data_IF_866399066940
#
_entry.id   IF_866399066940
#
_cell.length_a   1.000
_cell.length_b   1.000
_cell.length_c   1.000
_cell.angle_alpha   90.00
_cell.angle_beta   90.00
_cell.angle_gamma   90.00
#
_symmetry.space_group_name_H-M   'P 1'
#
loop_
_entity.id
_entity.type
_entity.pdbx_description
1 polymer ?
#
# COMPACT_ATOMS: atom_id res chain seq x y z
N UNK A 1 12.81 27.41 -18.73
CA UNK A 1 13.23 26.93 -20.41
C UNK A 1 11.95 26.19 -21.21
N UNK A 2 12.17 25.28 -20.88
CA UNK A 2 11.07 24.32 -21.37
C UNK A 2 9.77 24.31 -20.64
N UNK A 3 8.81 24.37 -20.76
CA UNK A 3 6.82 23.62 -19.95
C UNK A 3 6.10 23.55 -20.71
N UNK A 4 5.41 22.48 -20.66
CA UNK A 4 4.50 21.96 -20.92
C UNK A 4 3.61 21.28 -19.62
N UNK A 5 2.21 21.30 -20.09
CA UNK A 5 1.03 20.92 -19.26
C UNK A 5 -0.14 20.03 -19.79
N UNK A 6 -0.38 19.01 -19.37
CA UNK A 6 -1.70 18.43 -19.69
C UNK A 6 -2.47 17.69 -18.84
N UNK A 7 -3.74 17.23 -18.44
CA UNK A 7 -4.56 16.82 -17.47
C UNK A 7 -4.40 16.56 -16.37
N UNK A 8 -3.68 17.57 -15.78
CA UNK A 8 -2.97 18.01 -14.54
C UNK A 8 -1.75 17.43 -14.13
N UNK A 9 -1.44 17.72 -15.16
CA UNK A 9 0.57 16.49 -15.26
C UNK A 9 1.07 18.30 -16.13
N UNK A 10 1.84 18.89 -14.83
CA UNK A 10 3.11 19.64 -15.54
C UNK A 10 4.58 19.24 -15.63
N UNK A 11 5.00 19.57 -17.07
CA UNK A 11 6.43 19.09 -17.06
C UNK A 11 6.63 20.37 -17.30
N UNK A 12 8.44 20.44 -16.50
CA UNK A 12 9.54 21.76 -16.64
C UNK A 12 10.55 21.26 -16.42
N UNK A 13 11.51 22.30 -17.21
CA UNK A 13 13.22 22.06 -16.85
C UNK A 13 13.20 22.88 -16.06
N UNK A 14 14.08 22.65 -15.13
CA UNK A 14 14.88 23.43 -13.43
C UNK A 14 15.66 23.19 -13.57
N UNK A 15 16.81 24.26 -12.54
CA UNK A 15 18.16 23.93 -11.86
C UNK A 15 17.75 23.67 -10.68
N UNK A 16 18.23 22.50 -10.53
CA UNK A 16 18.49 22.02 -8.70
C UNK A 16 18.88 22.53 -7.59
N UNK A 17 18.14 23.41 -6.91
CA UNK A 17 18.95 24.28 -6.29
C UNK A 17 19.67 23.57 -4.36
N UNK A 18 18.97 21.98 -4.33
CA UNK A 18 19.10 21.21 -3.60
C UNK A 18 20.74 20.80 -3.36
N UNK A 19 21.42 20.49 -3.89
CA UNK A 19 22.72 19.68 -4.37
C UNK A 19 23.30 20.58 -4.90
N UNK A 20 25.16 20.71 -4.50
CA UNK A 20 26.06 21.48 -5.78
C UNK A 20 26.77 20.18 -5.88
N UNK A 21 27.73 20.03 -6.80
CA UNK A 21 28.81 19.43 -7.16
C UNK A 21 29.55 19.77 -6.62
N UNK A 22 31.00 18.90 -6.65
CA UNK A 22 32.32 19.64 -6.78
C UNK A 22 32.93 20.85 -7.18
N UNK A 23 32.27 21.21 -8.07
CA UNK A 23 32.68 22.11 -8.84
C UNK A 23 32.13 23.79 -8.80
N UNK A 24 30.59 23.41 -7.96
CA UNK A 24 30.29 24.91 -8.04
C UNK A 24 28.96 24.53 -8.42
N UNK A 25 28.37 23.62 -9.10
CA UNK A 25 27.77 23.55 -10.43
C UNK A 25 26.05 22.88 -9.51
N UNK A 26 24.98 23.32 -10.58
CA UNK A 26 23.48 22.61 -10.14
C UNK A 26 23.26 21.16 -11.28
N UNK A 27 22.50 20.33 -10.67
CA UNK A 27 22.01 19.47 -11.68
C UNK A 27 20.77 20.04 -12.34
N UNK A 28 20.66 20.27 -13.81
CA UNK A 28 19.25 20.40 -14.22
C UNK A 28 18.75 19.39 -14.40
N UNK A 29 17.50 19.54 -14.00
CA UNK A 29 16.75 18.41 -13.96
C UNK A 29 15.15 18.46 -14.55
N UNK A 30 14.64 17.81 -15.30
CA UNK A 30 13.18 18.18 -15.46
C UNK A 30 12.23 17.60 -14.13
N UNK A 31 11.56 18.18 -13.98
CA UNK A 31 10.44 18.23 -12.61
C UNK A 31 9.14 18.43 -13.41
N UNK A 32 8.35 17.55 -12.96
CA UNK A 32 6.82 16.68 -13.12
C UNK A 32 6.26 17.01 -11.77
N UNK A 33 5.17 17.69 -12.12
CA UNK A 33 4.18 17.85 -11.03
C UNK A 33 2.72 17.59 -11.53
N UNK A 34 2.32 16.88 -10.37
CA UNK A 34 1.01 16.03 -10.22
C UNK A 34 0.52 15.83 -9.28
N UNK A 35 -1.09 15.89 -9.14
CA UNK A 35 -1.42 15.59 -7.81
C UNK A 35 -0.89 16.40 -6.41
N UNK A 36 -0.71 17.92 -6.80
CA UNK A 36 0.51 19.03 -5.59
C UNK A 36 2.01 18.26 -5.19
N UNK A 37 2.37 16.42 -5.73
CA UNK A 37 3.40 16.17 -5.93
C UNK A 37 4.63 16.40 -6.84
N UNK A 38 5.91 16.85 -6.42
CA UNK A 38 6.42 17.08 -7.39
C UNK A 38 7.44 15.62 -7.57
N UNK A 39 7.94 15.28 -9.28
CA UNK A 39 9.17 14.19 -9.09
C UNK A 39 10.18 15.02 -9.72
N UNK A 40 11.34 14.79 -9.91
CA UNK A 40 12.65 15.15 -10.67
C UNK A 40 12.89 14.02 -10.88
N UNK A 41 13.77 14.37 -12.57
CA UNK A 41 14.41 13.72 -13.22
C UNK A 41 15.35 13.95 -13.71
N UNK A 42 16.89 13.60 -13.19
CA UNK A 42 18.23 13.98 -13.09
C UNK A 42 18.35 13.84 -14.89
N UNK A 43 19.40 14.61 -15.64
CA UNK A 43 19.52 14.56 -17.36
C UNK A 43 20.71 14.68 -17.31
N UNK A 44 21.47 13.92 -16.20
CA UNK A 44 23.12 14.57 -16.22
C UNK A 44 23.89 15.56 -16.22
N UNK A 45 23.22 16.84 -16.79
CA UNK A 45 23.88 18.24 -16.77
C UNK A 45 23.93 19.06 -15.57
N UNK A 46 25.13 19.39 -15.62
CA UNK A 46 25.24 20.65 -14.18
C UNK A 46 25.49 21.78 -14.87
N UNK A 47 24.75 22.57 -14.42
CA UNK A 47 25.59 24.41 -15.07
C UNK A 47 25.54 25.52 -13.79
N UNK A 48 25.79 26.25 -13.33
CA UNK A 48 26.33 27.24 -12.66
C UNK A 48 24.72 28.24 -13.02
N UNK A 49 24.23 29.01 -11.81
CA UNK A 49 22.86 29.92 -12.03
C UNK A 49 23.15 30.93 -13.40
N UNK A 50 24.04 31.31 -13.03
CA UNK A 50 24.73 32.25 -14.42
C UNK A 50 24.33 31.66 -15.73
N UNK A 51 25.34 30.27 -16.06
CA UNK A 51 24.96 29.64 -17.40
C UNK A 51 23.86 29.31 -17.73
N UNK A 52 22.86 29.08 -16.70
CA UNK A 52 21.60 28.13 -17.09
C UNK A 52 20.82 29.64 -17.27
N UNK A 53 20.79 30.87 -16.27
CA UNK A 53 20.21 31.98 -17.03
C UNK A 53 20.49 32.82 -18.50
N UNK A 54 22.01 32.38 -19.00
CA UNK A 54 21.83 32.76 -20.13
C UNK A 54 21.89 31.74 -21.54
N UNK A 55 21.78 30.62 -21.19
CA UNK A 55 21.70 29.65 -22.10
C UNK A 55 20.53 30.00 -22.95
N UNK A 56 19.38 30.30 -22.78
CA UNK A 56 18.06 30.44 -23.73
C UNK A 56 18.51 31.42 -24.76
N UNK A 57 19.40 32.20 -24.50
CA UNK A 57 19.37 33.17 -25.90
C UNK A 57 20.75 33.03 -26.20
N UNK A 58 22.13 32.30 -25.73
CA UNK A 58 23.17 32.10 -26.07
C UNK A 58 23.07 31.67 -27.54
N UNK A 59 24.15 32.25 -28.58
CA UNK A 59 24.32 31.43 -29.70
C UNK A 59 25.46 30.68 -29.88
N UNK A 60 26.48 30.41 -28.78
CA UNK A 60 27.36 29.93 -28.96
C UNK A 60 27.46 28.64 -29.03
N UNK A 61 27.62 27.78 -30.17
CA UNK A 61 27.79 26.31 -30.26
C UNK A 61 27.72 25.46 -29.26
N UNK A 62 28.73 25.42 -28.17
CA UNK A 62 28.53 24.59 -27.18
C UNK A 62 27.08 24.68 -26.26
N UNK A 63 26.98 25.74 -26.07
CA UNK A 63 25.76 25.95 -25.76
C UNK A 63 24.50 25.83 -26.06
N UNK A 64 24.20 25.51 -27.83
CA UNK A 64 23.22 24.99 -28.34
C UNK A 64 23.42 23.71 -28.35
N UNK A 65 24.39 23.28 -27.97
CA UNK A 65 24.28 21.71 -28.18
C UNK A 65 24.00 21.31 -26.55
N UNK A 66 24.39 22.23 -25.28
CA UNK A 66 23.74 21.97 -24.35
C UNK A 66 22.07 21.48 -24.22
N UNK A 67 21.69 22.97 -24.98
CA UNK A 67 20.12 23.13 -25.01
C UNK A 67 19.65 21.76 -25.86
N UNK A 68 20.08 21.79 -27.04
CA UNK A 68 18.98 20.60 -27.67
C UNK A 68 19.64 19.29 -26.75
N UNK A 69 20.22 18.89 -25.78
CA UNK A 69 20.63 17.96 -25.07
C UNK A 69 19.24 17.75 -24.23
N UNK A 70 19.25 19.14 -23.53
CA UNK A 70 18.06 19.31 -22.23
C UNK A 70 16.87 19.22 -23.00
N UNK A 71 16.76 19.70 -24.69
CA UNK A 71 15.44 19.54 -25.43
C UNK A 71 15.19 18.14 -25.55
N UNK A 72 16.08 17.65 -26.13
CA UNK A 72 15.84 16.05 -26.20
C UNK A 72 15.52 15.56 -25.13
N UNK A 73 15.72 15.47 -23.78
CA UNK A 73 15.40 14.93 -22.59
C UNK A 73 14.08 15.31 -22.04
N UNK A 74 13.64 16.84 -22.33
CA UNK A 74 12.39 17.21 -21.63
C UNK A 74 11.52 16.66 -22.83
N UNK A 75 11.57 16.52 -24.13
CA UNK A 75 10.73 15.77 -25.20
C UNK A 75 10.34 14.74 -24.67
N UNK A 76 11.45 13.53 -24.70
CA UNK A 76 11.32 12.35 -24.26
C UNK A 76 10.15 12.54 -23.18
N UNK A 77 10.23 13.05 -22.03
CA UNK A 77 9.77 12.98 -20.62
C UNK A 77 8.22 13.44 -21.28
N UNK A 78 8.37 14.79 -22.35
CA UNK A 78 6.62 14.98 -22.59
C UNK A 78 5.99 13.98 -23.00
N UNK A 79 6.65 13.62 -24.30
CA UNK A 79 5.96 12.53 -25.16
C UNK A 79 5.39 11.05 -24.57
N UNK A 80 6.13 10.48 -23.40
CA UNK A 80 5.43 10.24 -22.19
C UNK A 80 4.66 10.30 -21.24
N UNK A 81 4.80 11.42 -20.95
CA UNK A 81 3.43 12.31 -19.77
C UNK A 81 2.57 12.09 -20.62
N UNK A 82 2.07 12.64 -21.86
CA UNK A 82 1.13 12.74 -22.74
C UNK A 82 0.93 11.45 -23.22
N UNK A 83 1.07 10.82 -23.35
CA UNK A 83 0.73 10.01 -24.19
C UNK A 83 0.43 8.37 -22.74
N UNK A 84 0.49 8.90 -21.68
CA UNK A 84 0.04 8.25 -20.45
C UNK A 84 -1.43 9.01 -20.16
N UNK A 85 -1.48 10.38 -20.40
CA UNK A 85 -2.36 11.18 -19.77
C UNK A 85 -3.41 11.32 -20.93
N UNK A 86 -3.07 10.87 -21.95
CA UNK A 86 -4.32 10.31 -23.39
C UNK A 86 -5.22 8.99 -22.66
N UNK A 87 -4.70 8.25 -22.41
CA UNK A 87 -5.09 7.06 -21.79
C UNK A 87 -5.49 7.54 -20.22
N UNK A 88 -5.33 7.92 -19.72
CA UNK A 88 -6.38 8.36 -18.65
C UNK A 88 -5.27 7.59 -17.58
N UNK A 89 -4.07 6.98 -17.47
CA UNK A 89 -3.08 6.60 -16.74
C UNK A 89 -2.27 6.50 -16.40
N UNK A 90 -1.95 7.97 -16.56
CA UNK A 90 -0.69 8.83 -16.26
C UNK A 90 -0.79 8.39 -14.44
N UNK A 91 0.63 8.08 -13.75
CA UNK A 91 1.17 7.79 -12.51
C UNK A 91 2.60 8.23 -12.49
N UNK A 92 3.45 8.25 -11.53
CA UNK A 92 4.53 8.27 -11.54
C UNK A 92 5.69 7.16 -11.48
N UNK A 93 4.47 6.11 -11.08
CA UNK A 93 5.35 4.93 -11.73
C UNK A 93 4.94 4.56 -12.92
N UNK A 94 4.28 4.38 -13.96
CA UNK A 94 3.95 4.29 -15.26
C UNK A 94 5.02 5.37 -15.58
N UNK A 95 5.29 6.58 -15.61
CA UNK A 95 6.16 7.24 -16.59
C UNK A 95 7.73 6.79 -16.42
N UNK A 96 8.23 6.27 -15.11
CA UNK A 96 9.05 5.90 -14.78
C UNK A 96 9.72 4.37 -15.38
N UNK A 97 8.30 3.63 -15.65
CA UNK A 97 8.45 2.29 -16.29
C UNK A 97 9.01 2.97 -18.32
N UNK A 98 8.01 3.86 -18.40
CA UNK A 98 8.49 4.18 -19.38
C UNK A 98 9.90 5.23 -19.91
N UNK A 99 10.52 5.68 -19.50
CA UNK A 99 11.25 6.24 -19.30
C UNK A 99 12.70 5.75 -18.81
N UNK A 100 12.19 3.92 -18.59
CA UNK A 100 13.64 3.18 -18.35
C UNK A 100 14.75 3.27 -17.09
N UNK A 101 13.59 4.42 -16.34
CA UNK A 101 13.92 5.07 -14.78
C UNK A 101 13.83 4.26 -13.52
N UNK A 102 13.08 3.50 -14.29
CA UNK A 102 12.74 2.44 -12.74
C UNK A 102 14.21 2.02 -12.50
N UNK A 103 15.37 2.23 -11.83
CA UNK A 103 16.21 1.54 -11.90
C UNK A 103 15.85 0.05 -12.38
N UNK A 104 16.34 -0.38 -13.42
CA UNK A 104 16.16 -1.57 -13.92
C UNK A 104 15.11 -1.83 -14.69
N UNK A 105 14.09 -2.09 -15.54
CA UNK A 105 13.04 -3.05 -16.15
C UNK A 105 12.55 -4.01 -15.19
N UNK A 106 12.85 -4.12 -13.67
CA UNK A 106 12.94 -5.15 -13.54
C UNK A 106 10.86 -5.32 -12.21
N UNK A 107 10.76 -6.61 -12.56
CA UNK A 107 9.40 -7.18 -11.35
C UNK A 107 9.95 -6.39 -9.83
N UNK A 108 11.53 -6.65 -9.45
CA UNK A 108 11.86 -6.02 -7.93
C UNK A 108 11.55 -4.73 -7.45
N UNK A 109 12.60 -3.85 -8.82
CA UNK A 109 11.98 -2.31 -8.75
C UNK A 109 11.16 -1.37 -8.92
N UNK A 110 9.72 -1.96 -9.36
CA UNK A 110 8.65 -1.97 -9.00
C UNK A 110 7.72 -2.21 -8.26
N UNK A 111 8.37 -3.49 -7.81
CA UNK A 111 7.44 -3.74 -6.42
C UNK A 111 8.08 -2.65 -5.09
N UNK A 112 8.97 -2.35 -5.31
CA UNK A 112 10.30 -1.50 -4.26
C UNK A 112 9.72 0.02 -4.38
N UNK A 113 9.16 0.47 -5.66
CA UNK A 113 8.61 1.70 -6.04
C UNK A 113 6.64 1.73 -5.54
N UNK A 114 6.10 0.55 -5.51
CA UNK A 114 4.84 0.66 -5.24
C UNK A 114 4.82 0.67 -3.82
N UNK A 115 5.84 0.06 -2.72
CA UNK A 115 5.71 -0.37 -1.54
C UNK A 115 6.43 1.32 -0.68
N UNK A 116 6.76 2.30 -1.91
CA UNK A 116 7.39 3.66 -1.30
C UNK A 116 5.79 4.41 -1.43
N UNK A 117 4.87 3.95 -3.02
CA UNK A 117 3.97 4.75 -3.36
C UNK A 117 3.12 4.64 -1.79
N UNK A 118 2.84 2.94 -1.63
CA UNK A 118 1.69 2.47 -0.38
C UNK A 118 1.82 3.14 1.08
N UNK A 119 3.04 3.37 1.41
CA UNK A 119 3.40 3.97 2.14
C UNK A 119 3.39 5.46 2.48
N UNK A 120 3.70 6.44 1.74
CA UNK A 120 3.07 7.54 1.21
C UNK A 120 1.74 7.58 1.28
N UNK A 121 1.02 7.07 1.20
CA UNK A 121 -0.72 6.72 0.82
C UNK A 121 -1.06 6.25 2.28
N UNK A 122 -0.39 5.93 3.38
CA UNK A 122 -0.80 5.15 4.33
C UNK A 122 -1.36 3.84 4.46
N UNK A 123 -1.08 3.14 3.58
CA UNK A 123 -2.12 2.07 2.87
C UNK A 123 -1.03 0.44 3.99
N UNK A 124 -0.49 0.82 4.72
CA UNK A 124 0.65 0.31 5.31
C UNK A 124 0.17 -1.35 5.52
N UNK A 125 -0.95 -1.83 5.46
CA UNK A 125 -1.70 -3.09 5.69
C UNK A 125 -1.18 -3.68 3.83
N UNK A 126 -1.44 -3.25 2.80
CA UNK A 126 -0.99 -3.31 1.61
C UNK A 126 0.64 -3.32 1.24
N UNK A 127 1.13 -2.56 1.68
CA UNK A 127 2.62 -2.21 1.74
C UNK A 127 3.34 -3.40 2.34
N UNK A 128 2.98 -3.30 3.70
CA UNK A 128 3.23 -5.09 3.98
C UNK A 128 3.21 -6.04 3.10
N UNK A 129 2.75 -6.20 2.64
CA UNK A 129 2.23 -7.61 1.39
C UNK A 129 2.71 -7.73 0.67
N UNK A 130 2.88 -6.29 -0.05
CA UNK A 130 4.31 -6.14 -0.98
C UNK A 130 5.59 -6.56 -0.40
N UNK A 131 6.06 -5.98 0.30
CA UNK A 131 7.03 -6.45 1.09
C UNK A 131 7.20 -7.89 1.63
N UNK A 132 6.42 -8.82 1.82
CA UNK A 132 6.67 -9.72 1.04
C UNK A 132 6.55 -10.39 0.33
N UNK A 133 5.84 -9.92 -0.74
CA UNK A 133 6.17 -10.25 -2.16
C UNK A 133 7.35 -10.19 -2.57
N UNK A 134 7.87 -9.12 -2.23
CA UNK A 134 9.51 -9.14 -3.12
C UNK A 134 10.09 -9.85 -2.51
N UNK A 135 10.36 -10.39 -1.14
CA UNK A 135 11.14 -11.63 -0.61
C UNK A 135 10.84 -12.78 -1.40
N UNK A 136 9.73 -13.32 -1.55
CA UNK A 136 8.93 -14.68 -2.00
C UNK A 136 9.51 -14.25 -3.65
N UNK A 137 9.32 -13.33 -4.06
CA UNK A 137 9.70 -13.26 -6.01
C UNK A 137 11.69 -13.30 -6.19
N UNK A 138 11.98 -12.90 -4.63
CA UNK A 138 13.46 -12.68 -4.87
C UNK A 138 14.32 -13.98 -4.39
N UNK A 139 13.63 -15.06 -3.76
CA UNK A 139 13.74 -16.47 -3.52
C UNK A 139 14.01 -17.30 -4.92
N UNK A 140 13.20 -16.77 -5.61
CA UNK A 140 12.68 -17.18 -6.91
C UNK A 140 13.49 -17.24 -8.31
N UNK A 141 13.51 -15.87 -8.62
CA UNK A 141 14.96 -15.17 -9.62
C UNK A 141 15.37 -14.38 -9.30
N UNK A 142 16.06 -13.85 -8.17
CA UNK A 142 17.15 -13.08 -7.41
C UNK A 142 16.39 -11.63 -7.44
N UNK A 143 17.29 -10.85 -7.32
CA UNK A 143 17.16 -9.22 -7.02
C UNK A 143 16.38 -8.39 -8.51
N UNK A 144 16.76 -8.61 -9.26
CA UNK A 144 17.00 -7.60 -10.96
C UNK A 144 16.01 -9.04 -11.99
N UNK A 145 14.66 -9.39 -11.64
CA UNK A 145 13.97 -9.87 -12.31
C UNK A 145 13.13 -9.49 -13.76
N UNK A 146 13.52 -9.52 -15.29
CA UNK A 146 13.13 -8.23 -16.17
C UNK A 146 11.51 -8.81 -16.30
N UNK A 147 10.68 -7.60 -16.62
CA UNK A 147 9.19 -8.01 -17.09
C UNK A 147 8.75 -9.44 -18.24
N UNK A 148 10.00 -9.29 -19.21
CA UNK A 148 10.21 -10.23 -20.52
C UNK A 148 10.46 -11.94 -19.13
N UNK A 149 11.15 -12.10 -18.17
CA UNK A 149 11.28 -13.19 -17.84
C UNK A 149 9.98 -13.53 -17.08
N UNK A 150 9.17 -13.30 -16.65
CA UNK A 150 7.28 -13.46 -15.91
C UNK A 150 6.64 -13.92 -17.04
N UNK A 151 6.87 -15.22 -17.38
CA UNK A 151 6.77 -16.25 -18.00
C UNK A 151 5.48 -17.15 -17.14
N UNK A 152 4.56 -17.80 -18.17
CA UNK A 152 3.73 -19.21 -17.68
C UNK A 152 4.57 -20.07 -16.75
N UNK A 153 5.58 -20.24 -17.34
CA UNK A 153 6.64 -21.36 -16.83
C UNK A 153 7.32 -20.69 -14.98
N UNK A 154 7.74 -19.71 -15.55
CA UNK A 154 7.86 -18.71 -14.34
C UNK A 154 7.62 -19.14 -12.86
N UNK A 155 5.77 -18.60 -13.78
CA UNK A 155 4.39 -18.25 -12.35
C UNK A 155 4.68 -19.26 -11.92
N UNK A 156 4.62 -20.71 -12.94
CA UNK A 156 5.07 -22.36 -12.33
C UNK A 156 5.81 -22.98 -11.19
N UNK A 157 6.85 -22.22 -11.41
CA UNK A 157 7.89 -22.84 -10.99
C UNK A 157 7.83 -22.20 -9.75
N UNK A 158 7.05 -20.34 -9.74
CA UNK A 158 7.02 -19.86 -8.46
C UNK A 158 5.62 -20.55 -7.59
N UNK A 159 4.69 -21.12 -8.30
CA UNK A 159 3.75 -21.92 -7.13
C UNK A 159 4.60 -23.20 -6.54
N UNK A 160 5.03 -23.84 -7.33
CA UNK A 160 5.31 -25.07 -7.15
C UNK A 160 6.61 -25.08 -5.69
N UNK A 161 7.33 -23.63 -5.85
CA UNK A 161 8.24 -23.85 -4.57
C UNK A 161 7.89 -23.22 -3.74
N UNK A 162 7.06 -22.11 -3.73
CA UNK A 162 6.12 -21.51 -1.99
C UNK A 162 5.29 -22.54 -1.54
N UNK A 163 4.55 -23.62 -2.90
CA UNK A 163 3.75 -24.60 -2.13
C UNK A 163 4.40 -25.83 -1.44
N UNK A 164 5.79 -25.65 -0.85
CA UNK A 164 6.05 -26.53 0.36
C UNK A 164 6.19 -25.95 1.70
N UNK A 165 5.49 -24.77 1.54
CA UNK A 165 5.94 -23.87 2.87
C UNK A 165 4.80 -22.82 3.18
N UNK A 166 3.92 -22.86 1.55
CA UNK A 166 2.77 -21.71 2.01
C UNK A 166 1.08 -22.48 1.33
N UNK A 167 0.14 -21.80 1.81
CA UNK A 167 -1.07 -22.38 1.42
C UNK A 167 -1.52 -21.94 0.25
N UNK A 168 -2.20 -22.63 -0.75
CA UNK A 168 -2.63 -21.99 -1.93
C UNK A 168 -3.47 -20.67 -1.67
N UNK A 169 -4.45 -20.09 -0.82
CA UNK A 169 -4.69 -18.87 -0.47
C UNK A 169 -3.53 -18.05 -0.48
N UNK A 170 -2.05 -17.97 0.19
CA UNK A 170 -1.35 -16.96 0.53
C UNK A 170 -0.75 -16.48 -0.53
N UNK A 171 -0.45 -18.63 -1.71
CA UNK A 171 0.20 -18.44 -3.06
C UNK A 171 -0.41 -17.18 -4.03
N UNK A 172 -1.67 -18.03 -3.53
CA UNK A 172 -2.79 -16.79 -4.47
C UNK A 172 -2.38 -15.37 -4.46
N UNK A 173 -2.74 -15.29 -3.36
CA UNK A 173 -2.20 -13.79 -3.03
C UNK A 173 -1.31 -12.92 -3.33
N UNK A 174 0.24 -13.13 -3.08
CA UNK A 174 1.30 -13.08 -3.76
C UNK A 174 0.89 -13.04 -5.44
N UNK A 175 0.80 -13.82 -5.78
CA UNK A 175 0.29 -14.26 -7.39
C UNK A 175 -0.53 -13.02 -7.93
N UNK A 176 -1.58 -12.70 -7.23
CA UNK A 176 -2.62 -11.28 -7.79
C UNK A 176 -1.81 -9.70 -7.49
N UNK A 177 -1.04 -9.94 -6.26
CA UNK A 177 0.20 -8.90 -6.61
C UNK A 177 1.23 -8.71 -7.84
N UNK A 178 1.71 -9.56 -7.97
CA UNK A 178 2.58 -9.86 -9.25
C UNK A 178 1.42 -9.44 -10.60
N UNK A 179 0.39 -10.27 -10.82
CA UNK A 179 -0.90 -9.64 -11.92
C UNK A 179 -0.83 -8.39 -12.16
N UNK A 180 -0.59 -7.66 -10.63
CA UNK A 180 -1.69 -6.43 -10.58
C UNK A 180 -0.14 -5.25 -11.39
N UNK A 181 0.78 -5.67 -11.20
CA UNK A 181 1.84 -5.25 -11.69
C UNK A 181 2.09 -5.25 -13.00
N UNK A 182 2.01 -6.67 -13.66
CA UNK A 182 1.56 -7.05 -14.98
C UNK A 182 0.96 -5.96 -15.51
N UNK A 183 -0.31 -6.00 -15.12
CA UNK A 183 -1.68 -5.05 -15.77
C UNK A 183 -1.10 -3.75 -15.88
N UNK A 184 -0.30 -3.15 -14.40
CA UNK A 184 0.34 -1.92 -14.87
C UNK A 184 0.91 -1.40 -15.80
N UNK A 185 2.26 -2.62 -16.25
CA UNK A 185 3.61 -2.55 -17.04
C UNK A 185 2.59 -2.56 -18.49
N UNK A 186 1.51 -3.58 -18.42
CA UNK A 186 0.86 -3.95 -19.97
C UNK A 186 0.17 -2.60 -20.54
N UNK A 187 -0.53 -1.84 -19.18
CA UNK A 187 -1.27 -0.57 -19.63
C UNK A 187 0.11 0.56 -20.01
N UNK A 188 0.79 0.39 -19.03
CA UNK A 188 2.04 1.54 -19.64
C UNK A 188 2.56 1.17 -21.11
N UNK A 189 2.40 0.01 -21.69
CA UNK A 189 3.24 -0.29 -22.73
C UNK A 189 4.93 -1.13 -22.24
N UNK A 190 5.18 -1.56 -21.48
CA UNK A 190 6.07 -1.81 -20.95
C UNK A 190 6.26 -3.49 -21.77
N UNK A 191 4.98 -3.86 -21.59
CA UNK A 191 5.07 -5.72 -22.14
C UNK A 191 3.86 -5.36 -23.12
N UNK A 192 3.89 -6.54 -23.96
CA UNK A 192 2.93 -6.45 -25.65
C UNK A 192 2.07 -7.42 -24.46
N UNK A 193 0.91 -7.30 -25.17
CA UNK A 193 -0.73 -8.13 -24.93
C UNK A 193 0.09 -9.76 -24.89
N UNK A 194 0.78 -10.31 -26.20
CA UNK A 194 1.43 -11.48 -26.10
C UNK A 194 2.68 -12.32 -25.55
N UNK A 195 3.14 -10.85 -24.29
CA UNK A 195 4.37 -11.60 -23.40
C UNK A 195 3.14 -11.23 -22.03
N UNK A 196 2.02 -11.39 -22.14
CA UNK A 196 0.85 -10.99 -20.43
C UNK A 196 0.84 -12.74 -20.09
N UNK A 197 1.23 -13.34 -19.01
CA UNK A 197 1.17 -14.70 -18.70
C UNK A 197 -0.20 -14.97 -17.73
N UNK A 198 -1.06 -14.19 -17.78
CA UNK A 198 -2.40 -14.20 -16.56
C UNK A 198 -3.46 -14.68 -17.74
N UNK A 199 -4.48 -15.91 -17.45
CA UNK A 199 -5.12 -15.86 -17.75
C UNK A 199 -6.29 -17.09 -18.18
N UNK A 200 -7.26 -17.50 -19.11
CA UNK A 200 -7.75 -18.62 -19.55
C UNK A 200 -6.70 -19.03 -20.34
N UNK A 201 -6.15 -20.21 -20.30
CA UNK A 201 -5.60 -21.13 -21.21
C UNK A 201 -3.56 -20.85 -20.62
N UNK A 202 -3.30 -19.53 -19.71
CA UNK A 202 -2.32 -19.30 -19.07
C UNK A 202 -2.28 -20.06 -18.23
N UNK A 203 -1.89 -18.92 -17.14
CA UNK A 203 -1.55 -19.28 -15.78
C UNK A 203 -2.62 -18.52 -14.75
N UNK A 204 -3.08 -19.39 -14.43
CA UNK A 204 -4.89 -19.50 -13.72
C UNK A 204 -4.50 -19.45 -11.80
N UNK A 205 -4.97 -18.47 -11.45
CA UNK A 205 -4.26 -18.20 -10.22
C UNK A 205 -5.12 -18.80 -9.35
N UNK A 206 -4.86 -19.92 -8.80
CA UNK A 206 -5.79 -20.72 -7.73
C UNK A 206 -6.27 -20.34 -6.47
N UNK A 207 -7.57 -20.60 -6.17
CA UNK A 207 -8.24 -20.02 -5.18
C UNK A 207 -8.41 -21.36 -4.09
N UNK A 208 -7.37 -21.15 -2.82
CA UNK A 208 -8.05 -22.23 -1.50
C UNK A 208 -9.52 -22.27 -1.31
N UNK A 209 -9.66 -23.26 -1.03
CA UNK A 209 -11.09 -23.38 -0.27
C UNK A 209 -10.89 -23.50 1.45
N UNK A 210 -11.19 -22.57 1.74
CA UNK A 210 -11.22 -21.94 3.26
C UNK A 210 -13.10 -22.78 3.90
N UNK A 211 -12.07 -23.97 4.69
CA UNK A 211 -13.31 -24.40 5.60
C UNK A 211 -14.46 -23.10 6.81
N UNK A 212 -14.92 -22.88 6.82
CA UNK A 212 -15.89 -21.73 7.58
C UNK A 212 -16.09 -22.88 8.85
N UNK A 213 -15.58 -22.38 10.10
CA UNK A 213 -15.66 -23.29 11.61
C UNK A 213 -16.40 -22.15 12.22
N UNK A 214 -17.62 -22.43 12.70
CA UNK A 214 -18.54 -21.29 13.29
C UNK A 214 -18.29 -22.34 14.56
N UNK A 215 -18.30 -21.26 15.38
CA UNK A 215 -18.81 -22.33 16.65
C UNK A 215 -20.16 -22.82 17.13
N UNK A 216 -20.40 -23.37 17.99
CA UNK A 216 -21.47 -23.82 18.34
C UNK A 216 -22.29 -22.72 19.59
N UNK A 217 -23.62 -22.97 19.65
CA UNK A 217 -24.04 -22.25 21.10
C UNK A 217 -23.60 -22.56 22.04
N UNK A 218 -23.46 -24.19 22.34
CA UNK A 218 -22.90 -24.36 23.11
C UNK A 218 -21.47 -24.46 23.69
N UNK A 219 -20.54 -23.80 22.91
CA UNK A 219 -19.27 -23.50 22.93
C UNK A 219 -19.36 -21.96 23.18
N UNK A 220 -19.76 -21.19 22.17
CA UNK A 220 -20.41 -19.82 22.58
C UNK A 220 -20.47 -19.21 24.25
N UNK A 221 -21.51 -20.08 25.11
CA UNK A 221 -21.79 -20.04 25.97
C UNK A 221 -20.73 -20.12 26.94
N UNK A 222 -20.33 -21.50 26.90
CA UNK A 222 -18.91 -21.92 27.88
C UNK A 222 -17.84 -20.97 27.46
N UNK A 223 -17.38 -19.82 26.20
CA UNK A 223 -16.41 -18.88 26.47
C UNK A 223 -16.89 -17.60 26.98
N UNK A 224 -18.28 -17.43 26.66
CA UNK A 224 -18.60 -16.13 27.97
C UNK A 224 -18.94 -16.69 29.51
N UNK A 225 -19.16 -17.64 29.67
CA UNK A 225 -18.65 -18.18 31.50
C UNK A 225 -17.74 -18.72 32.06
N UNK A 226 -16.70 -18.25 30.76
CA UNK A 226 -15.48 -18.75 31.59
C UNK A 226 -14.96 -17.81 32.14
N UNK A 227 -14.58 -17.89 33.16
CA UNK A 227 -13.32 -17.04 34.52
C UNK A 227 -11.80 -17.67 34.07
N UNK A 228 -11.22 -16.75 34.28
CA UNK A 228 -9.46 -17.11 34.51
C UNK A 228 -8.95 -16.30 35.80
N UNK A 229 -8.00 -17.07 36.69
CA UNK A 229 -7.54 -16.15 37.80
C UNK A 229 -6.58 -15.19 37.09
N UNK A 230 -6.04 -14.88 35.94
CA UNK A 230 -5.39 -14.38 35.07
C UNK A 230 -6.44 -13.46 34.38
N UNK A 231 -6.44 -11.62 34.95
CA UNK A 231 -7.09 -10.86 34.95
C UNK A 231 -6.41 -10.88 33.10
N UNK A 232 -5.33 -10.64 32.60
CA UNK A 232 -4.85 -10.60 31.53
C UNK A 232 -5.75 -11.22 30.36
N UNK A 233 -6.15 -12.80 31.00
CA UNK A 233 -6.77 -13.70 30.10
C UNK A 233 -8.16 -13.45 29.75
N UNK A 234 -8.83 -12.45 30.92
CA UNK A 234 -10.37 -11.83 31.00
C UNK A 234 -10.04 -11.17 30.01
N UNK A 235 -9.33 -9.96 30.67
CA UNK A 235 -9.52 -8.90 29.30
C UNK A 235 -9.78 -9.19 27.89
N UNK A 236 -8.89 -9.98 27.30
CA UNK A 236 -8.86 -10.54 26.07
C UNK A 236 -9.82 -11.23 25.58
N UNK A 237 -10.42 -11.81 26.41
CA UNK A 237 -12.00 -12.92 26.39
C UNK A 237 -12.82 -11.95 26.12
N UNK A 238 -12.66 -10.75 27.30
CA UNK A 238 -13.87 -9.86 26.95
C UNK A 238 -13.87 -8.70 25.70
N UNK A 239 -12.26 -8.77 24.94
CA UNK A 239 -12.47 -7.83 24.06
C UNK A 239 -13.18 -8.52 22.98
N UNK A 240 -12.51 -10.29 22.47
CA UNK A 240 -13.41 -10.98 22.03
C UNK A 240 -14.82 -10.94 22.03
N UNK A 241 -15.25 -10.87 23.23
CA UNK A 241 -16.62 -10.65 23.68
C UNK A 241 -17.34 -9.74 23.07
N UNK A 242 -16.81 -8.70 22.78
CA UNK A 242 -16.72 -7.44 22.40
C UNK A 242 -17.13 -7.40 20.96
N UNK A 243 -16.05 -7.79 20.14
CA UNK A 243 -15.44 -8.18 18.61
C UNK A 243 -17.16 -8.85 18.53
N UNK A 244 -16.95 -9.83 18.95
CA UNK A 244 -18.25 -10.50 18.09
C UNK A 244 -19.79 -10.11 18.56
N UNK A 245 -20.30 -9.45 19.46
CA UNK A 245 -21.49 -8.79 19.94
C UNK A 245 -21.42 -7.43 19.15
N UNK A 246 -20.59 -6.83 18.75
CA UNK A 246 -20.66 -5.85 17.91
C UNK A 246 -20.31 -6.53 16.27
N UNK A 247 -21.26 -7.75 15.96
CA UNK A 247 -21.49 -8.32 14.76
C UNK A 247 -20.24 -7.98 14.05
N UNK A 248 -19.09 -8.68 14.55
CA UNK A 248 -17.85 -9.00 14.02
C UNK A 248 -16.58 -7.90 13.47
N UNK A 249 -17.10 -6.60 14.29
CA UNK A 249 -16.04 -5.72 14.27
C UNK A 249 -14.72 -6.04 14.13
N UNK A 250 -13.93 -5.27 12.92
CA UNK A 250 -12.55 -5.55 12.44
C UNK A 250 -11.91 -5.16 14.01
N UNK A 251 -10.64 -6.03 14.34
CA UNK A 251 -10.01 -5.22 15.64
C UNK A 251 -9.29 -3.79 15.35
N UNK A 252 -9.37 -3.54 13.88
CA UNK A 252 -8.57 -2.04 13.34
C UNK A 252 -9.52 -1.00 13.82
N UNK A 253 -11.02 -1.22 13.50
CA UNK A 253 -11.68 0.00 13.47
C UNK A 253 -12.62 -0.83 15.09
N UNK A 254 -12.59 -1.56 16.03
CA UNK A 254 -12.69 -1.38 17.64
C UNK A 254 -11.47 -0.43 18.02
N UNK A 255 -10.14 -0.57 17.77
CA UNK A 255 -9.66 0.02 18.40
C UNK A 255 -9.52 1.61 18.26
N UNK A 256 -9.95 2.02 17.22
CA UNK A 256 -10.63 3.38 16.79
C UNK A 256 -11.84 3.69 16.85
N UNK A 257 -12.56 3.32 17.52
CA UNK A 257 -13.67 3.94 18.05
C UNK A 257 -13.79 4.83 19.44
N UNK A 258 -14.21 5.80 19.55
CA UNK A 258 -14.53 6.76 19.91
C UNK A 258 -15.66 6.55 20.97
N UNK A 259 -15.95 7.34 22.32
CA UNK A 259 -17.35 7.56 22.59
C UNK A 259 -18.19 7.96 21.95
N UNK A 260 -17.70 9.32 21.56
CA UNK A 260 -18.81 10.11 20.45
C UNK A 260 -19.13 8.83 18.98
N UNK A 261 -18.46 8.40 18.90
CA UNK A 261 -19.55 7.21 17.79
C UNK A 261 -20.59 5.69 18.59
N UNK A 262 -20.95 6.30 19.72
CA UNK A 262 -21.83 5.86 20.49
C UNK A 262 -22.85 7.20 20.39
N UNK A 263 -24.18 6.74 19.29
CA UNK A 263 -24.99 7.23 19.56
C UNK A 263 -26.42 6.25 19.82
N UNK A 264 -26.90 7.10 20.70
CA UNK A 264 -28.73 6.26 21.01
C UNK A 264 -28.48 4.69 21.36
N UNK A 265 -27.75 4.71 21.89
CA UNK A 265 -27.22 3.38 22.74
C UNK A 265 -26.77 2.60 21.38
N UNK A 266 -26.72 2.70 20.31
CA UNK A 266 -25.57 2.22 19.37
C UNK A 266 -24.00 2.91 18.89
N UNK A 267 -23.18 1.73 18.52
CA UNK A 267 -22.23 1.86 18.35
C UNK A 267 -22.24 1.96 16.56
N UNK A 268 -22.19 3.05 16.34
CA UNK A 268 -21.84 3.63 14.89
C UNK A 268 -20.72 3.62 14.35
N UNK A 269 -20.35 3.54 13.11
CA UNK A 269 -18.70 3.51 12.62
C UNK A 269 -18.54 3.05 11.29
N UNK A 270 -17.95 3.66 10.55
CA UNK A 270 -17.76 3.36 8.91
C UNK A 270 -16.50 2.14 8.77
N UNK A 271 -16.32 1.44 8.30
CA UNK A 271 -15.23 0.31 8.19
C UNK A 271 -14.19 0.96 7.35
N UNK A 272 -13.11 1.04 8.28
CA UNK A 272 -12.14 1.59 7.15
C UNK A 272 -11.45 0.93 6.34
N UNK A 273 -11.71 -0.61 6.51
CA UNK A 273 -10.91 -1.14 5.15
C UNK A 273 -11.99 -0.96 3.61
N UNK A 274 -12.71 -0.38 3.80
CA UNK A 274 -13.45 0.04 2.49
C UNK A 274 -14.11 1.33 2.61
N UNK A 275 -13.89 2.10 3.16
CA UNK A 275 -13.83 3.42 3.11
C UNK A 275 -13.46 3.93 1.78
N UNK A 276 -12.15 3.70 1.22
CA UNK A 276 -11.33 4.21 0.44
C UNK A 276 -12.38 3.79 -0.89
N UNK A 277 -12.48 2.49 -1.06
CA UNK A 277 -13.03 2.00 -2.49
C UNK A 277 -14.40 2.00 -2.36
N UNK A 278 -15.44 2.49 -1.70
CA UNK A 278 -16.45 2.41 -1.87
C UNK A 278 -17.33 3.94 -2.23
N UNK A 279 -18.23 4.13 -3.08
CA UNK A 279 -18.49 5.31 -3.61
C UNK A 279 -19.75 5.66 -2.49
N UNK A 280 -20.31 4.79 -1.95
CA UNK A 280 -21.51 5.00 -1.16
C UNK A 280 -21.05 4.90 0.29
N UNK A 281 -20.53 5.68 1.14
CA UNK A 281 -19.83 4.86 2.89
C UNK A 281 -21.43 4.41 3.37
N UNK A 282 -21.53 3.15 3.78
CA UNK A 282 -22.22 2.36 5.02
C UNK A 282 -21.82 2.59 6.40
N UNK A 283 -22.72 3.14 6.84
CA UNK A 283 -22.34 3.39 8.71
C UNK A 283 -23.07 1.87 8.85
N UNK A 284 -21.88 1.21 9.96
CA UNK A 284 -22.60 0.05 10.80
C UNK A 284 -23.05 0.54 11.91
N UNK A 285 -24.52 -0.26 11.98
CA UNK A 285 -24.83 0.03 13.70
C UNK A 285 -24.67 -1.54 14.43
N UNK A 286 -24.49 -1.49 15.67
CA UNK A 286 -24.62 -2.24 16.64
C UNK A 286 -25.03 -1.74 18.09
N UNK A 287 -26.24 -2.40 17.99
CA UNK A 287 -26.82 -1.96 19.09
C UNK A 287 -25.61 -2.24 20.78
N UNK A 288 -25.83 -1.69 21.49
CA UNK A 288 -25.01 -1.90 23.05
C UNK A 288 -25.70 -2.77 23.61
N UNK A 289 -25.59 -4.19 23.82
CA UNK A 289 -25.71 -4.82 24.85
C UNK A 289 -25.76 -5.08 26.42
N UNK A 290 -25.85 -5.25 27.34
CA UNK A 290 -25.79 -5.69 28.63
C UNK A 290 -24.11 -6.03 29.20
N UNK A 291 -23.74 -6.88 28.33
CA UNK A 291 -22.39 -7.74 28.07
C UNK A 291 -21.61 -6.34 27.39
N UNK A 292 -21.75 -5.65 26.46
CA UNK A 292 -20.57 -4.96 25.82
C UNK A 292 -20.51 -3.69 26.53
N UNK A 293 -21.55 -3.17 26.86
CA UNK A 293 -21.59 -2.28 28.29
C UNK A 293 -20.78 -2.68 29.25
N UNK A 294 -20.58 -3.87 30.07
CA UNK A 294 -19.75 -4.06 31.17
C UNK A 294 -18.40 -4.14 30.51
N UNK A 295 -18.18 -4.60 29.35
CA UNK A 295 -16.50 -4.40 29.00
C UNK A 295 -16.31 -3.25 28.51
N UNK A 296 -17.07 -2.36 28.14
CA UNK A 296 -16.49 -0.90 28.07
C UNK A 296 -16.51 -0.40 29.07
N UNK A 297 -16.82 -0.71 30.49
CA UNK A 297 -17.22 0.00 31.92
C UNK A 297 -15.99 -0.72 32.56
N UNK A 298 -15.78 -2.20 32.44
CA UNK A 298 -14.40 -2.63 32.73
C UNK A 298 -12.83 -2.22 32.68
N UNK A 299 -13.28 -1.54 31.12
CA UNK A 299 -11.69 -1.74 30.49
C UNK A 299 -11.58 -0.83 29.61
N UNK A 300 -12.59 0.05 29.33
CA UNK A 300 -12.53 1.13 28.28
C UNK A 300 -11.82 2.17 29.23
N UNK A 301 -12.01 3.74 28.58
CA UNK A 301 -11.59 4.69 29.09
C UNK A 301 -12.75 5.61 29.79
N UNK A 302 -12.61 6.77 30.17
CA UNK A 302 -13.65 7.82 30.97
C UNK A 302 -14.58 7.94 29.51
N UNK A 303 -15.66 7.74 29.71
CA UNK A 303 -16.38 8.50 28.91
C UNK A 303 -16.32 9.51 28.70
N UNK A 304 -15.49 10.69 27.56
CA UNK A 304 -15.79 11.75 27.04
C UNK A 304 -15.26 11.39 25.62
N UNK A 305 -16.07 12.33 25.01
CA UNK A 305 -16.44 12.18 23.55
C UNK A 305 -15.47 11.87 22.50
N UNK A 306 -14.06 12.48 22.66
CA UNK A 306 -12.99 12.54 21.87
C UNK A 306 -12.19 11.89 22.43
N UNK A 307 -12.48 10.60 23.61
CA UNK A 307 -11.66 9.30 23.83
C UNK A 307 -11.84 8.40 23.12
N UNK A 308 -10.97 7.30 22.83
CA UNK A 308 -11.31 6.06 22.26
C UNK A 308 -11.72 5.74 23.27
N UNK A 309 -12.77 4.42 23.15
CA UNK A 309 -13.34 3.29 23.89
C UNK A 309 -11.86 2.49 24.96
N UNK A 310 -11.59 1.53 24.15
CA UNK A 310 -10.28 1.07 24.77
C UNK A 310 -9.08 1.92 24.59
N UNK A 311 -8.33 1.61 26.00
CA UNK A 311 -7.16 2.49 26.32
C UNK A 311 -6.01 2.10 25.13
N UNK A 312 -6.10 1.79 23.91
CA UNK A 312 -4.86 1.13 22.88
C UNK A 312 -4.30 2.49 22.26
N UNK A 313 -4.85 3.15 21.83
CA UNK A 313 -4.67 4.74 20.73
C UNK A 313 -4.66 5.55 21.68
N UNK A 314 -3.74 6.58 21.32
CA UNK A 314 -3.72 8.28 21.86
C UNK A 314 -4.57 9.17 21.02
N UNK A 315 -4.18 8.55 19.85
CA UNK A 315 -4.69 10.28 18.86
C UNK A 315 -3.68 10.32 18.08
N UNK A 316 -2.41 9.68 18.43
CA UNK A 316 -1.17 10.75 17.58
C UNK A 316 -0.41 9.89 17.12
N UNK A 317 -0.69 8.86 16.64
CA UNK A 317 0.57 7.69 16.20
C UNK A 317 0.17 7.82 14.58
N UNK A 318 1.08 7.59 14.09
CA UNK A 318 1.26 7.17 12.82
C UNK A 318 0.71 6.07 12.29
N UNK A 319 0.63 6.17 11.04
CA UNK A 319 -0.44 4.88 10.13
C UNK A 319 0.47 3.23 10.75
N UNK A 320 2.23 3.38 10.37
CA UNK A 320 2.46 1.99 11.19
C UNK A 320 2.64 2.19 12.59
N UNK A 321 2.19 2.89 13.96
CA UNK A 321 2.40 2.72 14.95
C UNK A 321 0.61 2.02 15.09
N UNK A 322 0.22 2.80 14.56
CA UNK A 322 -1.27 2.28 14.57
C UNK A 322 -1.42 0.74 14.22
N UNK A 323 -1.16 0.34 13.15
CA UNK A 323 -1.11 -1.09 12.50
C UNK A 323 -0.23 -1.86 13.49
N UNK A 324 0.87 -1.47 14.30
CA UNK A 324 1.87 -2.37 15.59
C UNK A 324 0.94 -2.49 16.46
N UNK A 325 0.17 -1.89 16.79
CA UNK A 325 -0.13 -1.73 17.87
C UNK A 325 -1.91 -2.88 17.90
N UNK A 326 -2.19 -2.41 16.56
CA UNK A 326 -3.34 -3.34 16.41
C UNK A 326 -3.37 -5.11 16.01
N UNK A 327 -2.15 -4.83 15.90
CA UNK A 327 -1.29 -6.44 15.76
C UNK A 327 -1.14 -6.95 16.98
N UNK A 328 -0.32 -5.82 17.72
CA UNK A 328 -0.17 -6.95 18.89
C UNK A 328 -1.05 -6.76 19.59
N UNK A 329 -2.42 -6.30 19.66
CA UNK A 329 -4.03 -6.54 20.33
C UNK A 329 -4.56 -8.08 20.10
N UNK A 330 -3.97 -8.21 18.77
CA UNK A 330 -5.31 -9.36 17.94
C UNK A 330 -4.01 -10.38 18.15
N UNK A 331 -2.82 -10.35 18.04
CA UNK A 331 -1.89 -11.52 18.63
C UNK A 331 -2.44 -12.12 20.50
N UNK A 332 -2.58 -10.75 21.15
CA UNK A 332 -2.90 -11.37 22.21
C UNK A 332 -4.06 -12.30 22.53
N UNK A 333 -5.28 -11.45 21.95
CA UNK A 333 -6.57 -11.61 21.83
C UNK A 333 -6.18 -13.58 21.66
N UNK A 334 -5.68 -13.94 19.72
CA UNK A 334 -5.68 -14.74 19.39
C UNK A 334 -4.50 -15.76 20.47
N UNK A 335 -3.83 -15.44 21.09
CA UNK A 335 -2.97 -16.29 22.17
C UNK A 335 -4.02 -16.80 23.13
N UNK A 336 -5.13 -15.49 24.09
CA UNK A 336 -5.78 -15.90 25.03
C UNK A 336 -6.81 -17.13 24.65
N UNK A 337 -7.29 -16.78 23.66
CA UNK A 337 -8.50 -17.63 22.82
C UNK A 337 -8.35 -19.03 22.68
N UNK A 338 -6.64 -19.07 22.17
CA UNK A 338 -6.38 -20.64 21.75
C UNK A 338 -6.14 -20.94 23.36
N UNK A 339 -5.59 -20.61 24.45
CA UNK A 339 -5.62 -21.52 25.84
C UNK A 339 -6.75 -21.85 26.06
N UNK A 340 -7.99 -20.93 26.03
CA UNK A 340 -9.29 -20.54 26.47
C UNK A 340 -9.72 -22.03 25.72
N UNK A 341 -9.55 -22.14 24.03
CA UNK A 341 -10.24 -23.32 23.80
C UNK A 341 -9.41 -24.54 23.77
N UNK A 342 -8.01 -24.93 24.57
CA UNK A 342 -7.24 -25.91 25.27
C UNK A 342 -8.01 -26.26 26.52
N UNK A 343 -8.44 -25.36 26.96
CA UNK A 343 -9.15 -25.84 28.89
C UNK A 343 -10.85 -26.00 28.64
N UNK A 344 -11.30 -25.82 27.41
CA UNK A 344 -12.77 -26.11 27.47
C UNK A 344 -13.02 -27.29 26.16
#
# INVERSE_FOLDING_TARGET
>A
MFNYSKDGVVVSTVLGARTINKEGKYPVKIKVYYQKKPKYYSIGICMTKEEWNKLPDSKSFENRKIKQAIESCFSLVRMNVEALAEKGIFSFNTLNLRLGKATGDTLNSVIRAKIEELKSEDRIGTMQFFKCTLVMVEEVGGKDIPFSAITVEWLQKCEKLWSKTRSVSTIGMHMRNIRTLMNEAKRAGVIKESQYPFGKGLFEIKTGIGRKKGLTKKQLKAIFDYKSENETTNRYKDLWIFIYLCNGINPTDMLKLKFSDIVDGEICFVRQKTERTTKNRKEIRATISVQMQAVIDKWGNKPLPDNYIFPYMKGNETAIEAKAITRDVVKRINKRMKLIGEEL
#
